data_IF_910035433476
#
_entry.id   IF_910035433476
#
_cell.length_a   1.000
_cell.length_b   1.000
_cell.length_c   1.000
_cell.angle_alpha   90.00
_cell.angle_beta   90.00
_cell.angle_gamma   90.00
#
_symmetry.space_group_name_H-M   'P 1'
#
loop_
_entity.id
_entity.type
_entity.pdbx_description
1 polymer ?
#
# COMPACT_ATOMS: atom_id res chain seq x y z
N UNK A 1 -22.26 -10.18 -1.32
CA UNK A 1 -20.95 -10.32 -2.66
C UNK A 1 -21.07 -9.60 -3.35
N UNK A 2 -21.99 -9.24 -4.15
CA UNK A 2 -22.05 -8.10 -5.42
C UNK A 2 -21.68 -6.93 -4.67
N UNK A 3 -22.24 -6.10 -3.38
CA UNK A 3 -22.01 -4.91 -2.94
C UNK A 3 -20.29 -5.22 -2.59
N UNK A 4 -19.84 -6.02 -2.42
CA UNK A 4 -18.26 -5.99 -2.09
C UNK A 4 -17.43 -6.22 -3.63
N UNK A 5 -18.15 -6.47 -4.33
CA UNK A 5 -17.76 -6.47 -6.02
C UNK A 5 -17.51 -5.17 -6.28
N UNK A 6 -18.29 -4.48 -6.16
CA UNK A 6 -19.05 -3.02 -6.33
C UNK A 6 -18.14 -2.25 -5.81
N UNK A 7 -17.69 -1.78 -4.61
CA UNK A 7 -16.60 -1.48 -3.64
C UNK A 7 -15.24 -1.89 -3.80
N UNK A 8 -14.87 -3.03 -4.13
CA UNK A 8 -13.59 -3.13 -5.01
C UNK A 8 -13.24 -2.48 -6.31
N UNK A 9 -13.95 -2.79 -6.98
CA UNK A 9 -14.07 -2.02 -8.48
C UNK A 9 -13.66 -0.89 -8.34
N UNK A 10 -14.88 0.56 -7.71
CA UNK A 10 -15.04 1.34 -7.55
C UNK A 10 -13.18 1.87 -6.78
N UNK A 11 -12.16 1.26 -5.98
CA UNK A 11 -11.27 1.04 -4.91
C UNK A 11 -10.30 0.90 -6.38
N UNK A 12 -10.61 0.11 -7.30
CA UNK A 12 -9.40 0.29 -8.19
C UNK A 12 -9.68 1.27 -8.99
N UNK A 13 -10.62 1.84 -9.47
CA UNK A 13 -10.22 2.77 -10.40
C UNK A 13 -10.03 4.16 -9.83
N UNK A 14 -9.98 4.64 -8.97
CA UNK A 14 -9.36 5.29 -8.19
C UNK A 14 -8.47 5.71 -7.75
N UNK A 15 -7.36 4.49 -7.64
CA UNK A 15 -6.05 3.99 -7.37
C UNK A 15 -5.58 3.94 -8.73
N UNK A 16 -6.70 3.74 -9.64
CA UNK A 16 -5.70 3.88 -11.36
C UNK A 16 -5.84 5.47 -11.40
N UNK A 17 -6.81 5.91 -11.57
CA UNK A 17 -6.37 7.69 -12.01
C UNK A 17 -5.61 8.51 -11.13
N UNK A 18 -5.61 7.80 -9.27
CA UNK A 18 -4.39 8.33 -8.74
C UNK A 18 -2.85 8.33 -9.67
N UNK A 19 -2.68 6.69 -10.33
CA UNK A 19 -1.54 6.30 -10.62
C UNK A 19 -0.97 6.99 -12.10
N UNK A 20 -2.78 7.57 -13.18
CA UNK A 20 -2.51 8.26 -14.19
C UNK A 20 -1.77 9.56 -13.75
N UNK A 21 -2.66 10.24 -12.68
CA UNK A 21 -2.35 11.41 -12.43
C UNK A 21 -0.74 11.96 -11.76
N UNK A 22 -0.60 11.16 -11.05
CA UNK A 22 0.70 11.38 -10.18
C UNK A 22 1.53 9.77 -9.95
N UNK A 23 1.99 9.50 -11.32
CA UNK A 23 3.36 8.41 -11.47
C UNK A 23 3.83 8.17 -10.16
N UNK A 24 4.65 9.02 -9.70
CA UNK A 24 5.64 9.04 -8.53
C UNK A 24 4.52 8.50 -7.08
N UNK A 25 3.20 8.62 -7.54
CA UNK A 25 2.49 8.96 -5.89
C UNK A 25 2.55 7.44 -5.40
N UNK A 26 3.14 6.19 -5.92
CA UNK A 26 3.32 4.97 -5.00
C UNK A 26 4.91 4.40 -4.84
N UNK A 27 6.05 5.81 -5.57
CA UNK A 27 7.47 5.31 -5.64
C UNK A 27 7.98 5.28 -4.21
N UNK A 28 6.79 5.70 -2.98
CA UNK A 28 7.59 5.58 -1.57
C UNK A 28 7.21 4.84 -1.33
N UNK A 29 6.45 3.31 -1.33
CA UNK A 29 5.80 2.17 -0.91
C UNK A 29 7.22 0.85 -1.27
N UNK A 30 7.24 0.78 -0.25
CA UNK A 30 9.14 -0.34 0.16
C UNK A 30 10.32 0.34 0.03
N UNK A 31 9.87 1.88 -0.36
CA UNK A 31 11.15 2.78 -0.31
C UNK A 31 11.45 3.30 1.17
N UNK A 32 10.47 3.44 2.55
CA UNK A 32 10.96 3.79 3.22
C UNK A 32 12.02 3.47 4.15
N UNK A 33 12.73 4.49 5.16
CA UNK A 33 13.81 4.69 5.69
C UNK A 33 13.56 3.16 7.02
N UNK A 34 13.89 2.29 6.50
CA UNK A 34 14.19 1.46 7.62
C UNK A 34 13.29 0.21 6.68
N UNK A 35 12.86 0.52 5.51
CA UNK A 35 12.86 -1.21 4.67
C UNK A 35 14.19 -2.00 4.12
N UNK A 36 13.63 -3.08 4.35
CA UNK A 36 15.36 -3.95 4.36
C UNK A 36 15.56 -3.97 2.83
N UNK A 37 16.45 -3.63 2.35
CA UNK A 37 16.87 -4.15 1.13
C UNK A 37 18.33 -4.48 0.89
N UNK A 38 18.20 -6.14 0.65
CA UNK A 38 19.67 -6.16 0.48
C UNK A 38 19.51 -7.28 -0.67
N UNK A 39 21.10 -6.31 -1.61
CA UNK A 39 21.51 -6.30 -3.39
C UNK A 39 22.73 -7.30 -2.77
N UNK A 40 22.53 -8.81 -3.51
CA UNK A 40 23.78 -9.26 -3.61
C UNK A 40 23.61 -10.47 -4.73
N UNK A 41 24.72 -9.50 -5.70
CA UNK A 41 24.75 -9.96 -7.00
C UNK A 41 23.53 -10.00 -8.06
N UNK A 42 23.03 -11.14 -8.67
CA UNK A 42 21.58 -10.99 -8.99
C UNK A 42 20.44 -11.80 -8.02
N UNK A 43 20.91 -11.55 -6.90
CA UNK A 43 19.45 -11.74 -5.89
C UNK A 43 19.48 -10.50 -5.22
N UNK A 44 17.91 -9.96 -5.73
CA UNK A 44 17.91 -9.29 -4.58
C UNK A 44 16.41 -9.47 -3.94
N UNK A 45 16.62 -8.79 -2.44
CA UNK A 45 15.61 -9.44 -1.27
C UNK A 45 15.14 -8.11 -0.95
N UNK A 46 13.73 -7.82 -0.85
CA UNK A 46 12.89 -6.92 -0.34
C UNK A 46 11.90 -6.96 0.62
N UNK A 47 12.14 -6.56 1.68
CA UNK A 47 11.86 -6.76 2.74
C UNK A 47 11.04 -5.37 3.74
N UNK A 48 10.15 -4.82 3.28
CA UNK A 48 9.04 -3.74 3.48
C UNK A 48 8.35 -3.77 5.11
N UNK A 49 9.52 -3.89 5.97
CA UNK A 49 8.89 -3.65 7.12
C UNK A 49 7.96 -2.75 7.38
N UNK A 50 8.80 -1.59 7.77
CA UNK A 50 8.44 -0.28 8.21
C UNK A 50 6.98 0.30 6.60
N UNK A 51 7.34 -0.18 5.88
CA UNK A 51 5.46 0.33 5.28
C UNK A 51 4.69 -0.69 5.72
N UNK A 52 4.73 -2.17 5.51
CA UNK A 52 3.92 -3.11 6.44
C UNK A 52 3.16 -2.45 7.86
N UNK A 53 4.02 -2.02 9.08
CA UNK A 53 3.85 -1.60 10.14
C UNK A 53 2.75 -0.09 10.03
N UNK A 54 3.28 0.90 8.71
CA UNK A 54 2.38 2.10 8.49
C UNK A 54 1.02 1.43 8.29
N UNK A 55 1.14 0.43 7.44
CA UNK A 55 -0.18 0.07 6.64
C UNK A 55 -1.32 -0.41 7.66
N UNK A 56 -0.77 -0.84 8.67
CA UNK A 56 -1.48 -1.94 9.28
C UNK A 56 -1.72 -1.02 10.51
N UNK A 57 -1.00 -0.15 11.09
CA UNK A 57 -1.76 1.19 12.04
C UNK A 57 -2.90 2.18 11.56
N UNK A 58 -2.86 2.87 10.13
CA UNK A 58 -3.49 2.95 9.53
C UNK A 58 -4.61 2.59 9.43
N UNK A 59 -4.95 1.33 8.58
CA UNK A 59 -6.15 0.19 8.50
C UNK A 59 -6.72 0.05 10.31
N UNK A 60 -6.06 0.04 11.33
CA UNK A 60 -6.20 -0.43 12.62
C UNK A 60 -7.05 1.14 12.92
N UNK A 61 -6.57 2.56 12.73
CA UNK A 61 -6.82 3.45 13.02
C UNK A 61 -8.49 3.54 12.03
N UNK A 62 -8.28 3.20 10.94
CA UNK A 62 -9.45 3.50 9.83
C UNK A 62 -10.88 2.43 10.51
N UNK A 63 -10.46 1.48 10.79
CA UNK A 63 -11.16 0.49 11.06
C UNK A 63 -11.77 0.88 12.62
N UNK A 64 -10.96 1.26 13.08
CA UNK A 64 -11.90 1.49 14.52
C UNK A 64 -12.36 2.75 14.73
N UNK A 65 -12.03 3.93 13.79
CA UNK A 65 -12.99 4.87 13.70
C UNK A 65 -14.32 4.81 12.87
N UNK A 66 -14.64 3.19 11.88
CA UNK A 66 -15.68 2.94 11.63
C UNK A 66 -16.37 2.42 12.81
N UNK A 67 -15.82 1.66 13.14
CA UNK A 67 -16.00 0.63 14.51
C UNK A 67 -16.95 0.92 15.07
N UNK A 68 -16.99 2.29 15.60
CA UNK A 68 -17.67 3.09 16.84
C UNK A 68 -18.85 3.64 16.60
#
# INVERSE_FOLDING_TARGET
MAKILIIIGAVLVIVGVIWLLFPSAFSWIGNLPGDIKHTSGNTRVYFPVVTMVVISVIATIVLNLFNR
#
